data_IF_026173748592
#
_entry.id   IF_026173748592
#
_cell.length_a   1.000
_cell.length_b   1.000
_cell.length_c   1.000
_cell.angle_alpha   90.00
_cell.angle_beta   90.00
_cell.angle_gamma   90.00
#
_symmetry.space_group_name_H-M   'P 1'
#
loop_
_entity.id
_entity.type
_entity.pdbx_description
1 polymer ?
#
# COMPACT_ATOMS: atom_id res chain seq x y z
N UNK A 1 13.88 5.19 -28.77
CA UNK A 1 13.25 5.13 -27.58
C UNK A 1 13.65 3.45 -26.97
N UNK A 2 14.62 3.61 -26.23
CA UNK A 2 15.31 2.46 -25.68
C UNK A 2 13.86 1.60 -24.95
N UNK A 3 13.73 0.69 -24.66
CA UNK A 3 12.69 -0.09 -24.12
C UNK A 3 12.63 -0.20 -22.77
N UNK A 4 11.88 0.23 -22.34
CA UNK A 4 11.58 0.67 -20.56
C UNK A 4 11.46 -0.71 -20.06
N UNK A 5 12.89 -0.53 -19.08
CA UNK A 5 13.37 -2.33 -18.44
C UNK A 5 12.51 -2.60 -17.97
N UNK A 6 11.66 -1.89 -16.83
CA UNK A 6 10.03 -2.79 -16.34
C UNK A 6 9.64 -3.48 -17.59
N UNK A 7 9.15 -2.83 -18.53
CA UNK A 7 8.25 -3.91 -20.13
C UNK A 7 9.29 -5.54 -20.25
N UNK A 8 9.87 -4.84 -20.40
CA UNK A 8 10.92 -6.43 -20.40
C UNK A 8 11.08 -7.12 -19.63
N UNK A 9 11.31 -6.71 -18.69
CA UNK A 9 10.83 -7.55 -17.41
C UNK A 9 9.74 -8.36 -17.24
N UNK A 10 8.44 -6.92 -17.23
CA UNK A 10 7.59 -7.77 -17.12
C UNK A 10 6.89 -8.85 -18.81
N UNK A 11 7.38 -8.69 -19.25
CA UNK A 11 7.17 -9.54 -21.04
C UNK A 11 7.68 -10.75 -20.56
N UNK A 12 9.15 -10.61 -20.43
CA UNK A 12 10.20 -11.83 -20.28
C UNK A 12 8.85 -12.88 -19.11
N UNK A 13 8.87 -12.65 -18.13
CA UNK A 13 7.71 -12.90 -16.66
C UNK A 13 6.68 -13.78 -17.39
N UNK A 14 5.90 -12.94 -17.97
CA UNK A 14 4.75 -13.58 -18.71
C UNK A 14 5.33 -14.53 -20.03
N UNK A 15 5.79 -14.55 -20.06
CA UNK A 15 6.24 -16.15 -21.27
C UNK A 15 7.04 -16.93 -20.23
N UNK A 16 7.10 -16.55 -19.25
CA UNK A 16 7.99 -17.49 -18.09
C UNK A 16 9.22 -18.01 -18.74
N UNK A 17 10.24 -16.60 -19.08
CA UNK A 17 11.46 -16.56 -19.50
C UNK A 17 12.34 -16.37 -18.09
N UNK A 18 13.62 -16.82 -17.67
CA UNK A 18 14.36 -16.35 -16.56
C UNK A 18 15.16 -15.48 -17.03
N UNK A 19 15.31 -14.55 -17.93
CA UNK A 19 16.03 -13.60 -18.35
C UNK A 19 15.72 -13.09 -19.40
N UNK A 20 15.82 -11.35 -19.33
CA UNK A 20 15.95 -10.79 -21.00
C UNK A 20 17.40 -9.79 -21.05
N UNK A 21 18.00 -9.53 -22.35
CA UNK A 21 18.73 -8.65 -22.74
C UNK A 21 18.16 -7.19 -22.52
N UNK A 22 19.53 -6.49 -21.68
CA UNK A 22 19.33 -4.98 -21.55
C UNK A 22 19.60 -4.53 -22.62
N UNK A 23 19.08 -3.31 -22.98
CA UNK A 23 19.13 -2.68 -24.26
C UNK A 23 20.18 -1.92 -24.33
N UNK A 24 20.72 -1.53 -23.08
CA UNK A 24 21.55 -0.69 -22.69
C UNK A 24 23.02 -1.26 -23.06
N UNK A 25 23.04 -2.60 -22.27
CA UNK A 25 24.08 -3.47 -21.80
C UNK A 25 24.31 -4.23 -23.13
N UNK A 26 23.67 -5.04 -23.13
CA UNK A 26 23.64 -6.30 -23.98
C UNK A 26 23.57 -7.97 -22.82
N UNK A 27 23.77 -7.17 -22.13
CA UNK A 27 23.83 -8.25 -20.83
C UNK A 27 22.37 -9.04 -20.28
N UNK A 28 22.36 -10.01 -20.43
CA UNK A 28 21.87 -10.73 -19.67
C UNK A 28 21.40 -10.68 -18.17
N UNK A 29 19.85 -10.25 -17.95
CA UNK A 29 19.28 -9.77 -16.65
C UNK A 29 18.23 -11.00 -16.11
N UNK A 30 18.61 -11.21 -14.68
CA UNK A 30 17.64 -12.04 -14.52
C UNK A 30 16.17 -11.39 -14.02
N UNK A 31 15.22 -12.62 -14.81
CA UNK A 31 14.02 -11.90 -14.22
C UNK A 31 13.44 -12.47 -12.97
N UNK A 32 13.19 -11.94 -11.92
CA UNK A 32 12.43 -12.09 -10.48
C UNK A 32 11.72 -13.54 -11.00
N UNK A 33 11.30 -14.02 -11.54
CA UNK A 33 10.42 -15.68 -11.38
C UNK A 33 12.17 -16.67 -11.62
N UNK A 34 13.73 -15.76 -12.52
CA UNK A 34 14.59 -16.54 -11.84
C UNK A 34 15.35 -16.55 -10.40
N UNK A 35 14.63 -15.45 -10.09
CA UNK A 35 15.49 -14.88 -8.35
C UNK A 35 14.69 -15.69 -7.75
N UNK A 36 13.27 -15.96 -7.87
CA UNK A 36 12.27 -16.63 -7.06
C UNK A 36 13.02 -18.15 -6.29
N UNK A 37 13.29 -18.85 -8.01
CA UNK A 37 13.81 -20.25 -8.01
C UNK A 37 14.86 -19.89 -6.73
N UNK A 38 15.71 -19.20 -6.38
CA UNK A 38 16.70 -19.15 -5.33
C UNK A 38 16.25 -19.24 -4.11
N UNK A 39 14.84 -18.88 -3.49
CA UNK A 39 14.11 -18.73 -2.42
C UNK A 39 14.77 -17.96 -1.39
N UNK A 40 15.46 -17.04 -1.64
CA UNK A 40 16.15 -15.65 -0.94
C UNK A 40 17.13 -14.79 -1.74
N UNK A 41 17.23 -13.85 -0.45
CA UNK A 41 17.65 -12.57 -1.10
C UNK A 41 19.21 -12.86 -0.83
N UNK A 42 20.36 -12.67 -1.97
CA UNK A 42 21.48 -13.60 -1.69
C UNK A 42 22.69 -12.10 -1.23
N UNK A 43 21.59 -10.69 -0.93
CA UNK A 43 22.26 -9.22 -0.65
C UNK A 43 23.10 -8.48 -2.07
N UNK A 44 23.04 -9.46 -3.08
CA UNK A 44 24.24 -8.37 -4.24
C UNK A 44 23.16 -7.26 -4.99
N UNK A 45 22.35 -7.05 -4.59
CA UNK A 45 21.61 -5.58 -5.16
C UNK A 45 20.91 -5.88 -6.70
N UNK A 46 20.36 -7.46 -6.63
CA UNK A 46 19.79 -7.61 -8.41
C UNK A 46 18.40 -6.59 -8.69
N UNK A 47 18.73 -6.25 -10.14
CA UNK A 47 17.47 -5.87 -10.39
C UNK A 47 16.19 -5.99 -9.94
N UNK A 48 15.80 -6.97 -10.53
CA UNK A 48 14.41 -7.71 -9.91
C UNK A 48 14.04 -8.25 -8.75
N UNK A 49 14.86 -8.30 -7.48
CA UNK A 49 14.67 -8.98 -6.82
C UNK A 49 13.40 -9.26 -5.77
N UNK A 50 12.69 -10.35 -5.98
CA UNK A 50 11.16 -10.33 -5.41
C UNK A 50 11.31 -10.53 -4.07
N UNK A 51 12.42 -10.07 -3.10
CA UNK A 51 12.62 -10.18 -1.74
C UNK A 51 12.90 -8.81 -1.34
N UNK A 52 12.23 -7.54 -2.08
CA UNK A 52 12.99 -6.01 -1.32
C UNK A 52 13.85 -6.06 -1.22
N UNK A 53 14.91 -7.12 -0.99
CA UNK A 53 16.18 -6.41 -1.15
C UNK A 53 16.65 -6.58 0.40
N UNK A 54 16.07 -7.54 0.93
CA UNK A 54 15.86 -7.62 2.69
C UNK A 54 17.23 -8.10 3.09
N UNK A 55 18.65 -8.51 2.28
CA UNK A 55 19.91 -9.03 3.01
C UNK A 55 21.15 -7.59 2.14
N UNK A 56 20.36 -7.10 1.27
CA UNK A 56 21.16 -5.66 1.15
C UNK A 56 21.24 -4.59 1.78
N UNK A 57 22.38 -4.36 2.68
CA UNK A 57 22.78 -3.29 3.97
C UNK A 57 21.35 -1.68 3.35
N UNK A 58 21.18 -1.17 4.41
CA UNK A 58 20.21 -0.04 4.55
C UNK A 58 20.71 1.18 3.30
N UNK A 59 21.80 1.30 3.76
CA UNK A 59 22.69 2.46 2.88
C UNK A 59 23.01 2.22 1.24
N UNK A 60 23.14 0.69 0.85
CA UNK A 60 23.30 1.07 -0.60
C UNK A 60 21.72 0.54 -0.87
N UNK A 61 20.67 -0.03 -0.09
CA UNK A 61 19.50 -0.68 -0.74
C UNK A 61 18.72 0.88 -1.04
N UNK A 62 18.76 1.86 -0.03
CA UNK A 62 18.19 3.48 -0.52
C UNK A 62 19.06 4.03 -2.33
N UNK A 63 20.25 3.55 -2.49
CA UNK A 63 20.79 3.94 -3.44
C UNK A 63 19.88 2.86 -4.84
N UNK A 64 19.16 1.75 -4.87
CA UNK A 64 18.04 1.08 -5.27
C UNK A 64 16.98 1.16 -6.06
N UNK A 65 16.73 0.96 -7.53
CA UNK A 65 15.93 1.43 -7.84
C UNK A 65 15.15 -0.05 -7.78
N UNK A 66 13.92 -0.27 -6.72
CA UNK A 66 13.44 -1.33 -6.20
C UNK A 66 12.12 -2.20 -7.27
N UNK A 67 12.12 -2.80 -7.94
CA UNK A 67 10.82 -3.11 -8.39
C UNK A 67 9.85 -3.98 -6.98
N UNK A 68 8.44 -3.19 -7.28
CA UNK A 68 7.55 -4.13 -6.38
C UNK A 68 7.79 -5.48 -5.73
N UNK A 69 7.37 -5.86 -5.15
CA UNK A 69 7.68 -7.37 -4.42
C UNK A 69 6.38 -7.74 -3.23
N UNK A 70 6.27 -8.95 -2.86
CA UNK A 70 5.11 -9.58 -2.38
C UNK A 70 6.11 -10.12 -1.03
N UNK A 71 5.09 -10.08 0.17
CA UNK A 71 5.23 -10.78 1.95
C UNK A 71 4.13 -10.81 2.04
N UNK A 72 4.68 -12.20 2.31
CA UNK A 72 3.19 -13.08 3.12
C UNK A 72 3.01 -14.20 1.92
N UNK A 73 2.11 -15.09 2.51
CA UNK A 73 1.07 -16.16 1.65
C UNK A 73 0.51 -15.91 1.00
N UNK A 74 0.04 -15.56 -0.61
CA UNK A 74 -1.01 -15.29 -1.20
C UNK A 74 -2.17 -16.00 -0.97
N UNK A 75 -3.21 -15.71 -0.73
CA UNK A 75 -4.58 -16.64 -0.69
C UNK A 75 -4.69 -16.96 -2.04
N UNK A 76 -5.45 -18.12 -2.34
CA UNK A 76 -5.86 -19.02 -3.20
C UNK A 76 -7.34 -18.31 -4.21
N UNK A 77 -7.52 -18.29 -5.20
CA UNK A 77 -8.24 -17.59 -5.77
C UNK A 77 -8.44 -15.73 -5.70
N UNK A 78 -9.36 -15.41 -6.86
CA UNK A 78 -9.33 -13.88 -6.59
C UNK A 78 -9.45 -13.37 -5.46
N UNK A 79 -8.98 -12.23 -5.66
CA UNK A 79 -8.42 -11.27 -3.83
C UNK A 79 -8.81 -10.18 -4.16
N UNK A 80 -9.40 -9.48 -3.09
CA UNK A 80 -9.53 -8.06 -3.07
C UNK A 80 -8.39 -7.09 -2.97
N UNK A 81 -7.77 -6.22 -3.11
CA UNK A 81 -6.63 -5.68 -3.20
C UNK A 81 -6.78 -4.04 -2.50
N UNK A 82 -6.59 -4.41 -1.31
CA UNK A 82 -6.84 -3.02 -0.38
C UNK A 82 -5.71 -2.04 -0.51
N UNK A 83 -5.68 -0.92 -0.49
CA UNK A 83 -4.90 0.29 -0.67
C UNK A 83 -4.84 0.14 0.52
N UNK A 84 -3.67 0.21 1.59
CA UNK A 84 -3.27 -0.06 2.75
C UNK A 84 -2.24 0.93 3.25
N UNK A 85 -2.28 2.22 4.01
CA UNK A 85 -2.14 3.30 4.43
C UNK A 85 -1.16 3.17 5.86
N UNK A 86 -1.88 1.75 6.39
CA UNK A 86 -1.58 1.60 8.10
C UNK A 86 -2.27 2.41 9.00
N UNK A 87 -3.52 3.89 8.03
CA UNK A 87 -4.44 4.60 9.45
C UNK A 87 -5.64 3.33 9.36
N UNK A 88 -6.10 4.46 10.25
CA UNK A 88 -7.57 4.18 10.96
C UNK A 88 -8.76 3.82 9.56
N UNK A 89 -8.40 4.58 8.46
CA UNK A 89 -9.31 4.04 7.29
C UNK A 89 -9.41 3.12 6.54
N UNK A 90 -7.86 2.76 6.60
CA UNK A 90 -7.88 1.33 5.52
C UNK A 90 -7.73 0.48 6.81
N UNK A 91 -7.95 0.67 7.94
CA UNK A 91 -8.02 -0.46 8.87
C UNK A 91 -9.71 -0.94 8.93
N UNK A 92 -10.42 0.45 8.97
CA UNK A 92 -11.90 0.18 9.04
C UNK A 92 -12.74 -0.22 7.36
N UNK A 93 -11.65 0.01 6.53
CA UNK A 93 -11.76 -0.63 5.08
C UNK A 93 -11.74 -2.06 5.32
N UNK A 94 -10.70 -2.72 5.76
CA UNK A 94 -10.40 -4.27 6.04
C UNK A 94 -11.48 -5.01 6.79
N UNK A 95 -12.14 -3.94 7.80
CA UNK A 95 -13.25 -4.59 8.84
C UNK A 95 -14.60 -4.83 7.99
N UNK A 96 -14.88 -3.56 7.18
CA UNK A 96 -15.97 -3.91 6.14
C UNK A 96 -15.44 -4.79 5.25
N UNK A 97 -14.70 -4.75 4.65
CA UNK A 97 -14.33 -6.32 3.40
C UNK A 97 -14.34 -8.01 4.35
N UNK A 98 -14.61 -7.78 6.12
CA UNK A 98 -14.48 -8.89 6.57
C UNK A 98 -15.81 -9.10 6.52
N UNK A 99 -16.77 -8.39 6.91
CA UNK A 99 -18.29 -8.17 7.45
C UNK A 99 -18.43 -8.81 5.56
N UNK A 100 -18.51 -8.12 4.48
CA UNK A 100 -18.71 -8.36 3.82
C UNK A 100 -18.55 -10.35 3.18
N UNK A 101 -17.01 -10.96 3.80
CA UNK A 101 -16.96 -12.21 3.86
C UNK A 101 -17.00 -12.87 2.28
N UNK A 102 -16.80 -11.79 1.35
CA UNK A 102 -16.95 -12.32 -0.04
C UNK A 102 -15.51 -12.64 -0.71
N UNK A 103 -14.33 -12.21 -0.55
CA UNK A 103 -12.78 -12.97 -0.53
C UNK A 103 -12.31 -12.71 0.06
N UNK A 104 -10.68 -13.03 0.61
CA UNK A 104 -9.44 -12.91 0.96
C UNK A 104 -9.08 -11.79 0.42
N UNK A 105 -8.25 -11.00 1.47
CA UNK A 105 -7.88 -9.56 0.92
C UNK A 105 -6.20 -9.58 0.98
N UNK A 106 -5.73 -8.23 -0.14
CA UNK A 106 -3.85 -8.77 -0.05
C UNK A 106 -4.43 -7.03 0.06
N UNK A 107 -3.53 -6.53 0.79
CA UNK A 107 -2.89 -5.02 0.87
C UNK A 107 -1.89 -4.77 -0.02
N UNK A 108 -1.95 -3.47 -0.61
CA UNK A 108 -0.98 -2.56 -1.39
C UNK A 108 -0.42 -1.62 -0.69
N UNK A 109 0.89 -1.11 -0.36
CA UNK A 109 1.10 -0.20 0.16
C UNK A 109 2.75 0.39 -0.25
N UNK A 110 2.28 1.60 -0.93
CA UNK A 110 2.93 2.72 -1.51
C UNK A 110 4.22 3.85 -0.39
N UNK A 111 5.32 3.45 -0.89
CA UNK A 111 6.13 3.89 0.39
C UNK A 111 7.48 4.81 -0.51
N UNK A 112 7.93 5.56 0.31
CA UNK A 112 9.40 6.07 -0.68
C UNK A 112 10.70 5.48 -0.31
N UNK A 113 10.75 4.95 -1.15
CA UNK A 113 11.98 3.87 -1.56
C UNK A 113 13.45 4.05 -0.93
N UNK A 114 13.63 5.32 -0.93
CA UNK A 114 15.06 5.63 -0.01
C UNK A 114 14.74 5.82 1.33
N UNK A 115 14.02 7.00 1.99
CA UNK A 115 13.19 6.39 3.31
C UNK A 115 12.89 5.56 4.09
N UNK A 116 12.40 4.53 3.44
CA UNK A 116 11.39 3.56 3.71
C UNK A 116 9.81 3.97 4.55
N UNK A 117 9.54 5.19 4.58
CA UNK A 117 8.57 5.78 4.56
C UNK A 117 7.34 5.74 3.91
N UNK A 118 6.28 5.41 4.47
CA UNK A 118 4.57 5.71 3.93
C UNK A 118 4.39 7.01 3.44
N UNK A 119 3.83 7.28 2.40
CA UNK A 119 4.08 8.88 1.95
C UNK A 119 3.14 9.47 2.93
N UNK A 120 2.75 10.49 3.26
CA UNK A 120 1.77 11.36 3.46
C UNK A 120 2.08 11.01 5.65
N UNK A 121 1.82 9.47 5.62
CA UNK A 121 1.41 8.97 6.90
C UNK A 121 2.81 9.26 8.59
N UNK A 122 3.99 9.64 7.72
CA UNK A 122 5.29 9.51 8.37
C UNK A 122 5.29 8.44 9.17
N UNK A 123 4.87 6.93 9.13
CA UNK A 123 5.16 5.49 9.51
C UNK A 123 5.84 4.76 8.32
N UNK A 124 7.20 4.46 9.52
CA UNK A 124 7.90 3.43 8.65
C UNK A 124 7.50 1.93 7.70
N UNK A 125 7.58 1.85 6.73
CA UNK A 125 7.27 0.21 6.63
C UNK A 125 7.56 -0.93 7.02
N UNK A 126 8.74 -0.82 8.08
CA UNK A 126 8.64 -1.48 9.16
C UNK A 126 7.35 -1.47 10.07
N UNK A 127 6.62 -0.78 10.32
CA UNK A 127 5.68 -1.08 11.29
C UNK A 127 4.45 -1.40 10.66
N UNK A 128 3.88 -0.90 9.22
CA UNK A 128 3.16 -1.39 8.44
C UNK A 128 2.79 -3.02 7.91
N UNK A 129 4.85 -3.89 8.08
CA UNK A 129 4.75 -4.73 8.22
C UNK A 129 4.67 -5.88 9.35
N UNK A 130 4.54 -4.90 10.93
CA UNK A 130 3.98 -5.59 11.92
C UNK A 130 2.60 -5.87 11.73
N UNK A 131 2.09 -4.89 11.42
CA UNK A 131 0.38 -4.50 10.89
C UNK A 131 0.46 -5.59 10.09
N UNK A 132 0.70 -6.10 9.17
CA UNK A 132 0.42 -7.04 8.04
C UNK A 132 1.07 -8.59 8.65
N UNK A 133 1.60 -8.85 9.67
CA UNK A 133 2.10 -10.03 10.56
C UNK A 133 1.00 -10.30 11.21
N UNK A 134 0.26 -8.99 11.62
CA UNK A 134 -0.78 -9.45 13.28
C UNK A 134 -2.26 -9.67 12.06
N UNK A 135 -2.36 -8.84 10.90
CA UNK A 135 -3.65 -9.28 10.34
C UNK A 135 -3.82 -10.46 9.43
N UNK A 136 -2.13 -11.53 9.00
CA UNK A 136 -2.58 -12.59 8.73
C UNK A 136 -2.26 -12.23 6.91
N UNK A 137 -2.20 -11.18 6.31
CA UNK A 137 -2.36 -10.94 5.27
C UNK A 137 -1.00 -11.08 4.80
N UNK A 138 -1.21 -11.05 3.43
CA UNK A 138 -0.27 -11.05 2.29
C UNK A 138 0.12 -9.32 2.04
N UNK A 139 0.68 -9.22 1.18
CA UNK A 139 0.84 -7.49 1.40
C UNK A 139 1.87 -7.02 -0.07
N UNK A 140 1.61 -6.56 -1.12
CA UNK A 140 2.41 -5.66 -2.06
C UNK A 140 2.89 -4.81 -1.42
N UNK A 141 4.39 -4.67 -2.02
CA UNK A 141 5.17 -3.02 -1.65
C UNK A 141 5.25 -2.73 -2.56
N UNK A 142 5.52 -1.08 -2.59
CA UNK A 142 5.62 -0.60 -3.99
C UNK A 142 6.27 0.81 -3.51
N UNK A 143 7.79 0.17 -3.41
CA UNK A 143 8.49 1.65 -3.61
C UNK A 143 8.35 3.22 -4.84
N UNK A 144 8.14 4.05 -4.38
CA UNK A 144 8.04 5.50 -5.10
C UNK A 144 9.39 6.50 -4.80
N UNK A 145 9.99 6.50 -6.44
CA UNK A 145 11.47 7.47 -6.40
C UNK A 145 10.70 8.40 -6.84
N UNK A 146 11.89 9.85 -6.79
CA UNK A 146 11.63 10.72 -7.72
C UNK A 146 11.72 10.70 -9.40
N UNK A 147 10.80 11.51 -9.92
CA UNK A 147 10.85 11.30 -11.27
C UNK A 147 10.58 9.96 -11.78
N UNK A 148 9.82 9.19 -11.12
CA UNK A 148 8.64 8.07 -11.59
C UNK A 148 7.54 8.48 -11.12
N UNK A 149 6.62 8.28 -12.14
CA UNK A 149 5.20 8.21 -12.03
C UNK A 149 4.54 7.35 -11.08
N UNK A 150 3.34 8.46 -10.13
CA UNK A 150 3.27 6.94 -8.77
C UNK A 150 1.82 6.06 -10.05
N UNK A 151 1.31 6.52 -10.73
CA UNK A 151 0.13 6.08 -11.10
C UNK A 151 1.17 4.68 -11.44
N UNK A 152 2.34 4.70 -12.95
CA UNK A 152 3.06 3.66 -12.96
C UNK A 152 4.01 2.44 -12.47
N UNK A 153 3.90 3.18 -11.50
CA UNK A 153 4.53 2.43 -9.88
C UNK A 153 3.71 1.45 -9.31
N UNK A 154 2.23 1.82 -9.17
CA UNK A 154 1.45 1.35 -8.59
C UNK A 154 0.58 0.39 -9.23
N UNK A 155 0.80 0.16 -11.00
CA UNK A 155 0.72 -0.35 -12.14
C UNK A 155 1.53 -1.76 -12.02
N UNK A 156 3.03 -1.44 -11.93
CA UNK A 156 3.85 -2.18 -11.73
C UNK A 156 3.56 -3.27 -10.52
N UNK A 157 2.81 -2.64 -9.17
CA UNK A 157 2.90 -3.16 -8.20
C UNK A 157 1.65 -4.25 -8.51
N UNK A 158 0.54 -3.68 -9.13
CA UNK A 158 -0.93 -4.53 -9.24
C UNK A 158 -0.57 -5.81 -10.41
N UNK A 159 0.33 -5.49 -11.56
CA UNK A 159 1.17 -6.86 -12.32
C UNK A 159 1.68 -7.63 -11.32
N UNK A 160 2.63 -6.87 -10.98
CA UNK A 160 3.33 -7.90 -9.70
C UNK A 160 2.60 -8.93 -9.01
N UNK A 161 0.96 -8.43 -8.65
CA UNK A 161 0.24 -9.65 -8.04
C UNK A 161 0.06 -10.34 -9.00
N UNK A 162 -0.72 -9.73 -9.80
CA UNK A 162 -1.25 -10.32 -10.94
C UNK A 162 -1.13 -11.66 -11.78
N UNK A 163 0.63 -11.58 -11.47
CA UNK A 163 1.22 -12.92 -12.13
C UNK A 163 0.52 -14.21 -11.54
N UNK A 164 0.91 -14.00 -10.19
CA UNK A 164 0.58 -14.90 -8.57
C UNK A 164 -0.71 -15.30 -8.72
N UNK A 165 -1.57 -14.28 -8.69
CA UNK A 165 -3.40 -14.12 -8.55
C UNK A 165 -4.20 -13.46 -8.98
N UNK A 166 -5.78 -13.49 -9.72
CA UNK A 166 -6.09 -12.46 -9.80
C UNK A 166 -6.91 -11.66 -8.87
N UNK A 167 -6.43 -10.16 -9.52
CA UNK A 167 -7.42 -9.14 -8.50
C UNK A 167 -8.77 -8.90 -8.89
N UNK A 168 -9.82 -9.23 -7.99
CA UNK A 168 -11.32 -8.88 -8.15
C UNK A 168 -12.00 -7.57 -8.27
N UNK A 169 -11.17 -6.62 -7.31
CA UNK A 169 -11.28 -5.57 -6.47
C UNK A 169 -10.60 -4.62 -6.60
N UNK A 170 -10.25 -3.55 -7.04
CA UNK A 170 -9.45 -2.33 -5.95
C UNK A 170 -10.14 -1.72 -4.80
N UNK A 171 -9.55 -1.60 -3.49
CA UNK A 171 -10.28 -1.26 -2.32
C UNK A 171 -9.38 -0.31 -1.77
N UNK A 172 -10.25 0.77 -1.37
CA UNK A 172 -9.57 2.33 -1.07
C UNK A 172 -10.84 2.70 -0.14
N UNK A 173 -9.85 2.86 0.95
CA UNK A 173 -11.23 3.93 2.45
C UNK A 173 -11.40 5.54 2.38
N UNK A 174 -11.83 5.39 1.25
CA UNK A 174 -12.07 7.09 1.33
C UNK A 174 -13.76 7.03 1.39
N UNK A 175 -13.95 8.26 2.21
CA UNK A 175 -14.69 8.19 3.04
C UNK A 175 -16.31 9.06 1.96
N UNK A 176 -15.94 10.53 1.81
CA UNK A 176 -17.04 11.22 1.09
C UNK A 176 -16.14 12.22 -0.05
N UNK A 177 -15.23 12.31 -0.21
CA UNK A 177 -14.43 13.45 -0.88
C UNK A 177 -14.60 13.10 -2.48
N UNK A 178 -15.70 13.22 -2.83
CA UNK A 178 -16.18 13.56 -4.74
C UNK A 178 -15.35 13.48 -5.27
N UNK A 179 -14.15 14.64 -5.26
CA UNK A 179 -13.07 14.76 -6.14
C UNK A 179 -12.05 13.61 -6.41
N UNK A 180 -12.23 13.27 -4.94
CA UNK A 180 -10.68 11.98 -4.69
C UNK A 180 -11.65 10.53 -5.59
N UNK A 181 -12.51 10.37 -5.70
CA UNK A 181 -13.08 9.09 -5.83
C UNK A 181 -13.20 9.98 -7.43
N UNK A 182 -13.41 10.57 -8.21
CA UNK A 182 -13.85 11.36 -9.69
C UNK A 182 -12.02 10.79 -10.28
N UNK A 183 -11.06 11.55 -9.59
CA UNK A 183 -9.81 11.24 -9.95
C UNK A 183 -9.19 9.14 -9.62
N UNK A 184 -9.91 8.57 -8.70
CA UNK A 184 -9.12 7.53 -8.44
C UNK A 184 -9.79 6.55 -9.88
N UNK A 185 -10.98 6.77 -9.92
CA UNK A 185 -12.20 6.21 -11.40
C UNK A 185 -11.25 6.83 -12.77
N UNK A 186 -11.26 8.13 -12.98
CA UNK A 186 -10.58 7.98 -14.28
C UNK A 186 -8.66 7.98 -14.44
N UNK A 187 -8.00 7.94 -13.12
CA UNK A 187 -6.79 7.16 -13.09
C UNK A 187 -6.70 5.92 -13.62
N UNK A 188 -7.47 5.04 -12.59
CA UNK A 188 -7.38 3.66 -13.19
C UNK A 188 -8.26 3.34 -14.38
N UNK A 189 -8.86 3.75 -14.65
CA UNK A 189 -9.78 3.65 -15.92
C UNK A 189 -9.24 3.69 -17.21
N UNK A 190 -8.28 4.72 -17.07
CA UNK A 190 -7.11 5.25 -17.99
C UNK A 190 -6.08 4.01 -18.33
N UNK A 191 -5.85 3.22 -17.56
CA UNK A 191 -4.81 1.84 -17.70
C UNK A 191 -5.28 0.50 -18.10
N UNK A 192 -4.99 0.69 -19.66
CA UNK A 192 -5.98 -0.73 -20.28
C UNK A 192 -5.73 -1.91 -19.62
N UNK A 193 -4.61 -2.51 -18.84
CA UNK A 193 -4.62 -3.33 -18.13
C UNK A 193 -5.35 -4.02 -16.77
N UNK A 194 -5.85 -2.98 -16.65
CA UNK A 194 -6.38 -2.87 -15.17
C UNK A 194 -7.66 -2.14 -15.27
N UNK A 195 -7.85 -1.46 -16.47
CA UNK A 195 -9.71 -1.01 -16.39
C UNK A 195 -10.16 -1.73 -16.25
N UNK A 196 -10.80 -2.92 -16.32
CA UNK A 196 -11.57 -4.07 -16.29
C UNK A 196 -12.34 -4.25 -14.52
N UNK A 197 -11.11 -4.20 -14.22
CA UNK A 197 -11.20 -4.27 -12.26
C UNK A 197 -12.31 -3.41 -11.51
N UNK A 198 -13.07 -3.50 -11.15
CA UNK A 198 -13.65 -2.69 -9.77
C UNK A 198 -13.10 -1.81 -8.72
N UNK A 199 -13.48 -0.63 -8.64
CA UNK A 199 -13.06 -0.20 -7.65
C UNK A 199 -13.98 -0.46 -6.93
N UNK A 200 -13.92 -0.50 -5.44
CA UNK A 200 -15.16 -0.73 -4.22
C UNK A 200 -14.40 -0.02 -3.01
N UNK A 201 -15.33 1.06 -2.25
CA UNK A 201 -15.23 1.94 -1.58
C UNK A 201 -16.22 1.48 -0.38
N UNK A 202 -15.98 0.30 0.30
CA UNK A 202 -16.55 0.10 1.41
C UNK A 202 -17.12 1.20 2.39
N UNK A 203 -16.53 2.03 2.94
CA UNK A 203 -16.96 3.09 3.47
C UNK A 203 -17.15 4.54 3.02
N UNK A 204 -17.74 4.28 1.60
CA UNK A 204 -18.26 5.86 1.34
C UNK A 204 -19.32 5.92 1.87
N UNK A 205 -19.83 7.34 2.65
CA UNK A 205 -21.11 7.61 2.85
C UNK A 205 -21.57 7.24 4.17
N UNK A 206 -20.36 5.90 4.91
CA UNK A 206 -21.22 6.00 6.52
C UNK A 206 -20.78 6.63 7.25
N UNK A 207 -21.62 7.10 8.24
CA UNK A 207 -22.32 7.84 9.03
C UNK A 207 -20.39 7.67 9.79
N UNK A 208 -19.75 8.76 10.35
CA UNK A 208 -18.84 9.02 11.54
C UNK A 208 -18.81 8.55 12.40
N UNK A 209 -20.21 8.52 13.09
CA UNK A 209 -20.51 7.62 14.43
C UNK A 209 -20.42 6.08 14.39
N UNK A 210 -20.84 5.58 12.97
CA UNK A 210 -20.84 3.94 13.08
C UNK A 210 -19.20 3.52 12.76
N UNK A 211 -18.66 4.19 12.30
CA UNK A 211 -17.09 4.48 12.08
C UNK A 211 -16.27 4.43 13.36
N UNK A 212 -16.55 5.02 14.35
CA UNK A 212 -16.10 4.87 15.45
C UNK A 212 -16.49 4.40 16.02
N UNK A 213 -17.94 3.77 16.51
CA UNK A 213 -18.44 2.73 16.91
C UNK A 213 -17.18 1.51 16.67
N UNK A 214 -17.44 1.36 15.43
CA UNK A 214 -16.19 0.34 14.97
C UNK A 214 -14.94 0.07 15.37
N UNK A 215 -14.60 1.55 15.08
CA UNK A 215 -12.93 1.48 15.65
C UNK A 215 -13.08 0.63 16.87
N UNK A 216 -14.16 1.76 17.85
CA UNK A 216 -13.70 1.95 19.43
C UNK A 216 -14.18 0.33 19.90
N UNK A 217 -14.69 -0.63 19.08
CA UNK A 217 -15.06 -1.99 19.27
C UNK A 217 -13.82 -2.72 19.00
N UNK A 218 -12.53 -2.55 18.01
CA UNK A 218 -11.53 -2.97 17.97
C UNK A 218 -10.39 -3.17 18.80
N UNK A 219 -9.79 -4.36 18.73
CA UNK A 219 -8.34 -4.60 19.60
C UNK A 219 -7.10 -3.72 19.08
N UNK A 220 -7.80 -2.68 18.81
CA UNK A 220 -6.63 -1.38 17.81
C UNK A 220 -6.40 -0.53 18.93
N UNK A 221 -5.71 0.61 18.91
CA UNK A 221 -5.65 1.86 19.07
C UNK A 221 -5.06 2.41 17.54
N UNK A 222 -6.02 3.81 17.57
CA UNK A 222 -5.86 4.46 15.96
C UNK A 222 -4.64 5.69 16.88
N UNK A 223 -3.69 6.19 16.82
CA UNK A 223 -2.62 7.27 17.14
C UNK A 223 -2.29 8.26 16.15
N UNK A 224 -2.95 9.23 16.17
CA UNK A 224 -2.45 10.49 15.09
C UNK A 224 -0.62 10.42 14.96
N UNK A 225 -0.30 9.86 13.59
CA UNK A 225 0.66 9.68 13.16
C UNK A 225 1.53 11.31 12.59
N UNK A 226 1.16 12.46 12.30
CA UNK A 226 1.22 13.59 11.58
C UNK A 226 0.02 14.40 11.33
N UNK A 227 0.32 15.78 12.09
CA UNK A 227 -0.42 16.77 11.91
C UNK A 227 0.07 17.90 11.08
N UNK A 228 -0.91 18.07 9.88
CA UNK A 228 -0.46 18.93 8.77
C UNK A 228 -1.20 20.64 8.80
N UNK A 229 -2.17 20.92 9.45
CA UNK A 229 -2.95 21.56 9.31
C UNK A 229 -2.80 22.36 10.89
N UNK A 230 -2.13 23.85 10.75
CA UNK A 230 -1.91 24.45 11.95
C UNK A 230 -2.19 24.19 13.05
N UNK A 231 -4.08 24.83 13.07
CA UNK A 231 -5.21 24.98 14.00
C UNK A 231 -5.40 23.49 14.53
N UNK A 232 -5.04 22.34 13.93
CA UNK A 232 -4.96 21.35 15.05
C UNK A 232 -3.77 21.07 15.47
N UNK A 233 -2.53 21.45 14.93
CA UNK A 233 -1.08 21.29 15.82
C UNK A 233 -1.01 21.82 17.03
N UNK A 234 -2.47 22.96 17.15
CA UNK A 234 -2.19 23.54 18.30
C UNK A 234 -3.54 22.93 19.70
N UNK A 235 -3.88 21.43 19.20
CA UNK A 235 -4.82 21.12 20.49
C UNK A 235 -4.88 19.92 20.36
N UNK A 236 -3.92 18.78 19.33
CA UNK A 236 -3.67 17.62 18.98
C UNK A 236 -2.31 17.34 18.55
N UNK A 237 -1.52 16.02 19.07
CA UNK A 237 0.01 16.13 18.77
C UNK A 237 0.14 14.43 18.22
N UNK A 238 1.13 14.54 17.41
CA UNK A 238 1.91 13.00 17.56
C UNK A 238 1.43 12.19 18.82
N UNK A 239 1.00 11.13 18.38
CA UNK A 239 0.94 10.08 19.73
C UNK A 239 -0.46 9.96 20.45
N UNK A 240 -0.72 11.29 20.02
CA UNK A 240 -2.67 11.31 20.95
C UNK A 240 -3.29 9.94 20.13
N UNK A 241 -4.35 9.58 21.10
CA UNK A 241 -5.57 8.32 20.11
C UNK A 241 -6.59 9.51 20.04
N UNK A 242 -6.52 8.69 18.60
CA UNK A 242 -7.70 9.53 18.02
C UNK A 242 -9.24 8.81 18.29
N UNK A 243 -9.84 9.62 19.33
CA UNK A 243 -11.43 9.30 19.94
C UNK A 243 -12.27 10.03 19.97
N UNK A 244 -13.43 10.20 20.39
CA UNK A 244 -14.41 11.70 20.59
C UNK A 244 -13.97 12.37 20.93
N UNK A 245 -12.75 12.13 22.50
CA UNK A 245 -12.39 13.30 23.20
C UNK A 245 -11.55 13.87 22.26
N UNK A 246 -10.42 13.26 21.60
CA UNK A 246 -9.97 14.01 20.45
C UNK A 246 -11.10 15.16 19.51
N UNK A 247 -11.87 14.36 18.98
CA UNK A 247 -12.79 15.17 17.81
C UNK A 247 -13.00 16.33 18.60
N UNK A 248 -13.78 16.08 19.82
CA UNK A 248 -14.34 17.34 21.02
C UNK A 248 -13.14 18.51 21.24
N UNK A 249 -11.92 18.54 20.69
CA UNK A 249 -11.28 19.51 20.72
C UNK A 249 -10.45 19.46 19.66
N UNK A 250 -11.26 19.28 18.21
CA UNK A 250 -10.76 19.78 16.97
C UNK A 250 -11.13 21.07 16.84
N UNK A 251 -11.11 22.13 16.38
CA UNK A 251 -11.44 23.14 15.86
C UNK A 251 -12.51 23.36 14.98
N UNK A 252 -13.31 24.40 14.67
CA UNK A 252 -14.66 24.57 14.16
C UNK A 252 -14.52 24.20 12.77
N UNK A 253 -14.84 23.15 11.87
CA UNK A 253 -15.21 23.15 10.39
C UNK A 253 -13.92 22.18 10.09
N UNK A 254 -12.96 21.92 10.92
CA UNK A 254 -11.94 20.96 10.70
C UNK A 254 -12.70 19.28 10.17
N UNK A 255 -12.37 18.57 9.33
CA UNK A 255 -12.80 17.25 9.04
C UNK A 255 -12.54 16.31 10.24
N UNK A 256 -14.04 16.20 10.70
CA UNK A 256 -13.53 14.91 12.23
C UNK A 256 -12.65 13.47 12.21
N UNK A 257 -12.55 13.10 11.41
CA UNK A 257 -11.53 11.97 10.54
C UNK A 257 -10.30 12.43 9.71
N UNK A 258 -10.13 13.76 10.03
CA UNK A 258 -9.01 14.30 8.76
C UNK A 258 -8.72 14.35 7.70
N UNK A 259 -10.19 14.10 6.69
CA UNK A 259 -10.11 13.77 4.68
C UNK A 259 -9.48 14.90 4.05
N UNK A 260 -9.34 15.90 4.64
CA UNK A 260 -9.01 17.02 3.93
C UNK A 260 -7.02 17.06 4.18
N UNK A 261 -6.62 16.25 4.83
CA UNK A 261 -5.24 16.00 5.11
C UNK A 261 -4.86 16.68 6.06
N UNK A 262 -5.90 16.86 7.36
CA UNK A 262 -5.27 17.82 8.42
C UNK A 262 -4.51 17.00 9.51
N UNK A 263 -4.62 16.03 9.63
CA UNK A 263 -3.80 14.73 10.38
C UNK A 263 -4.17 13.44 9.63
N UNK A 264 -2.99 12.76 10.11
CA UNK A 264 -2.87 11.15 9.68
C UNK A 264 -3.00 10.13 10.99
N UNK A 265 -3.31 8.80 11.19
CA UNK A 265 -3.49 8.26 12.49
C UNK A 265 -2.42 6.82 11.56
N UNK A 266 -1.89 6.32 12.57
CA UNK A 266 -1.51 4.80 12.87
C UNK A 266 -2.01 3.51 13.41
N UNK A 267 -2.13 2.67 13.19
CA UNK A 267 -3.02 1.19 13.78
C UNK A 267 -2.35 0.93 14.88
N UNK A 268 -2.23 0.88 15.86
CA UNK A 268 -1.32 -0.22 16.95
C UNK A 268 -2.35 -0.97 17.27
N UNK A 269 -1.96 -2.41 17.69
CA UNK A 269 -2.82 -3.80 17.71
C UNK A 269 -2.07 -3.87 19.41
N UNK A 270 -3.57 -4.27 19.61
CA UNK A 270 -3.48 -4.50 21.61
C UNK A 270 -2.89 -5.85 21.68
N UNK A 271 -2.14 -5.96 22.72
CA UNK A 271 -1.67 -7.36 22.96
C UNK A 271 -3.26 -8.46 23.16
N UNK A 272 -2.97 -9.71 22.70
CA UNK A 272 -4.20 -11.12 22.80
C UNK A 272 -3.36 -11.03 24.41
N UNK A 273 -5.11 -10.34 25.01
CA UNK A 273 -5.06 -10.83 26.53
C UNK A 273 -5.54 -12.92 26.55
#
# INVERSE_FOLDING_TARGET
>A
MTPDREKLHLKACSQGDLTYSDPRTGYPVFTALALERRGDCCGCGCRHCPYGHQEVTPDERAMLHRDPWIEGDLPKGPVDLLFWSGGKDSYLTLRALEREAARPTVLLTTFDGRSEQVAHQEVLVQEIRHQRKRLGCAQVLVPLFPGTGYMDRVLLGIQTLQFRTPVARLVFGDLHLDHVRTWREDAFSACSDIASIPIHLPLWGVPYEELLNDLESAPVQARVSAVADESCAQVISVGDLFNRDLIARLPNGIDEFGENGEFHSCIEFLPKT
#
